data_IF_002454704330
#
_entry.id   IF_002454704330
#
_cell.length_a   1.000
_cell.length_b   1.000
_cell.length_c   1.000
_cell.angle_alpha   90.00
_cell.angle_beta   90.00
_cell.angle_gamma   90.00
#
_symmetry.space_group_name_H-M   'P 1'
#
loop_
_entity.id
_entity.type
_entity.pdbx_description
1 polymer ?
#
# COMPACT_ATOMS: atom_id res chain seq x y z
N UNK A 1 19.31 -45.58 -26.04
CA UNK A 1 18.01 -44.56 -26.68
C UNK A 1 16.73 -44.66 -25.68
N UNK A 2 16.66 -45.11 -24.85
CA UNK A 2 15.55 -45.23 -23.57
C UNK A 2 15.66 -44.30 -22.55
N UNK A 3 17.19 -44.20 -22.36
CA UNK A 3 18.03 -43.33 -21.41
C UNK A 3 18.23 -41.95 -21.62
N UNK A 4 18.75 -41.39 -23.11
CA UNK A 4 18.28 -40.69 -23.50
C UNK A 4 16.87 -39.80 -23.54
N UNK A 5 15.83 -40.83 -23.75
CA UNK A 5 14.71 -40.61 -23.73
C UNK A 5 14.08 -39.95 -22.33
N UNK A 6 15.00 -40.50 -21.25
CA UNK A 6 13.62 -40.39 -20.38
C UNK A 6 14.97 -39.23 -18.79
N UNK A 7 15.98 -39.14 -19.49
CA UNK A 7 16.53 -37.55 -19.02
C UNK A 7 15.80 -36.58 -19.81
N UNK A 8 15.32 -36.49 -21.19
CA UNK A 8 14.72 -35.05 -21.82
C UNK A 8 13.81 -35.04 -21.33
N UNK A 9 12.90 -36.21 -20.45
CA UNK A 9 11.50 -36.27 -20.18
C UNK A 9 11.65 -35.59 -18.34
N UNK A 10 12.75 -35.55 -17.30
CA UNK A 10 13.21 -35.23 -16.53
C UNK A 10 13.05 -33.77 -16.62
N UNK A 11 13.98 -33.47 -17.82
CA UNK A 11 14.33 -31.74 -17.70
C UNK A 11 12.94 -31.05 -18.00
N UNK A 12 12.05 -31.34 -18.78
CA UNK A 12 10.38 -30.66 -19.28
C UNK A 12 9.87 -29.96 -18.05
N UNK A 13 9.84 -31.67 -16.80
CA UNK A 13 9.23 -31.49 -15.66
C UNK A 13 9.92 -30.73 -14.28
N UNK A 14 11.45 -30.51 -14.58
CA UNK A 14 11.78 -29.59 -13.57
C UNK A 14 12.05 -28.06 -13.50
N UNK A 15 10.95 -27.37 -14.12
CA UNK A 15 11.10 -25.99 -14.39
C UNK A 15 9.29 -25.72 -14.09
N UNK A 16 8.86 -26.39 -13.64
CA UNK A 16 7.25 -25.94 -13.34
C UNK A 16 6.94 -25.22 -12.30
N UNK A 17 7.54 -23.95 -11.69
CA UNK A 17 7.65 -23.68 -10.88
C UNK A 17 5.97 -23.19 -10.76
N UNK A 18 5.38 -22.74 -9.72
CA UNK A 18 4.30 -22.34 -9.58
C UNK A 18 4.33 -21.08 -9.45
N UNK A 19 3.61 -20.75 -10.53
CA UNK A 19 3.54 -19.04 -10.73
C UNK A 19 2.32 -18.10 -9.48
N UNK A 20 2.91 -18.01 -8.71
CA UNK A 20 2.18 -17.54 -7.59
C UNK A 20 1.72 -16.38 -8.08
N UNK A 21 0.44 -16.18 -8.66
CA UNK A 21 -0.52 -14.94 -8.63
C UNK A 21 0.34 -14.16 -7.73
N UNK A 22 0.39 -12.88 -7.69
CA UNK A 22 0.54 -11.70 -7.11
C UNK A 22 -0.74 -11.44 -5.76
N UNK A 23 -0.36 -10.89 -4.58
CA UNK A 23 -1.87 -11.51 -3.90
C UNK A 23 -1.97 -9.96 -4.15
N UNK A 24 -3.19 -9.13 -4.66
CA UNK A 24 -3.55 -7.89 -4.23
C UNK A 24 -4.14 -7.68 -2.73
N UNK A 25 -3.41 -6.47 -2.50
CA UNK A 25 -4.23 -6.06 -0.57
C UNK A 25 -5.23 -5.58 -0.99
N UNK A 26 -6.64 -5.64 -0.39
CA UNK A 26 -7.63 -5.01 0.32
C UNK A 26 -7.18 -3.40 0.31
N UNK A 27 -8.65 -2.54 0.64
CA UNK A 27 -8.09 -1.65 0.50
C UNK A 27 -8.73 -1.46 1.76
N UNK A 28 -7.61 -0.59 2.65
CA UNK A 28 -8.03 -0.05 4.27
C UNK A 28 -9.35 0.57 4.11
N UNK A 29 -9.71 0.59 6.28
CA UNK A 29 -11.01 0.93 5.58
C UNK A 29 -10.39 2.61 5.87
N UNK A 30 -11.86 3.43 6.21
CA UNK A 30 -11.89 4.95 6.41
C UNK A 30 -12.58 4.75 7.31
N UNK A 31 -12.03 6.19 7.66
CA UNK A 31 -12.94 7.07 9.31
C UNK A 31 -14.42 6.60 9.26
N UNK A 32 -14.97 7.05 8.37
CA UNK A 32 -16.44 7.11 7.99
C UNK A 32 -16.75 5.11 8.08
N UNK A 33 -16.05 4.05 7.72
CA UNK A 33 -16.40 3.01 7.83
C UNK A 33 -16.33 2.08 8.96
N UNK A 34 -14.75 2.79 9.78
CA UNK A 34 -14.40 2.47 10.88
C UNK A 34 -14.35 3.46 11.90
N UNK A 35 -15.46 3.77 12.04
CA UNK A 35 -15.33 4.93 13.56
C UNK A 35 -15.04 5.01 14.40
N UNK A 36 -15.28 3.54 14.84
CA UNK A 36 -14.62 2.49 15.87
C UNK A 36 -13.08 2.61 16.24
N UNK A 37 -12.25 3.07 14.76
CA UNK A 37 -10.94 2.36 15.01
C UNK A 37 -10.35 4.15 14.39
N UNK A 38 -10.93 4.92 15.19
CA UNK A 38 -10.42 6.61 14.71
C UNK A 38 -9.56 6.58 15.82
N UNK A 39 -8.35 6.33 15.95
CA UNK A 39 -7.20 6.85 16.91
C UNK A 39 -6.45 7.97 17.00
N UNK A 40 -6.17 8.24 17.52
CA UNK A 40 -5.53 9.67 18.26
C UNK A 40 -3.69 9.38 17.29
N UNK A 41 -3.51 9.68 16.41
CA UNK A 41 -1.71 9.51 16.03
C UNK A 41 -0.89 10.68 15.98
N UNK A 42 0.53 10.20 16.02
CA UNK A 42 1.38 11.53 16.19
C UNK A 42 0.69 12.43 15.06
N UNK A 43 0.60 12.17 14.09
CA UNK A 43 -0.40 13.21 12.99
C UNK A 43 -1.58 14.46 13.67
N UNK A 44 -2.40 13.13 13.94
CA UNK A 44 -3.82 13.91 14.30
C UNK A 44 -3.65 14.74 15.52
N UNK A 45 -2.55 14.60 16.89
CA UNK A 45 -2.08 15.59 17.78
C UNK A 45 -1.11 16.49 16.95
N UNK A 46 -1.12 17.09 15.81
CA UNK A 46 -0.15 17.97 15.52
C UNK A 46 1.86 17.43 16.13
N UNK A 47 1.79 16.51 16.63
CA UNK A 47 3.23 16.40 16.96
C UNK A 47 4.11 15.79 15.95
N UNK A 48 3.88 16.01 14.35
CA UNK A 48 4.58 15.87 13.36
C UNK A 48 4.42 16.88 12.41
N UNK A 49 5.52 17.75 11.63
CA UNK A 49 5.94 18.83 11.00
C UNK A 49 5.57 17.71 9.37
N UNK A 50 4.95 18.84 8.55
CA UNK A 50 4.92 18.37 7.11
C UNK A 50 6.26 17.96 6.63
N UNK A 51 7.24 18.28 7.09
CA UNK A 51 8.70 17.80 6.43
C UNK A 51 8.72 16.54 7.32
N UNK A 52 8.21 16.13 8.46
CA UNK A 52 8.72 15.11 9.31
C UNK A 52 7.96 14.04 8.38
N UNK A 53 6.83 14.29 8.10
CA UNK A 53 5.80 13.55 7.51
C UNK A 53 6.27 13.49 6.07
N UNK A 54 6.75 14.30 4.97
CA UNK A 54 7.66 14.05 3.65
C UNK A 54 8.48 13.11 3.87
N UNK A 55 9.66 13.02 5.05
CA UNK A 55 10.28 12.33 4.84
C UNK A 55 10.14 10.94 5.87
N UNK A 56 9.58 10.87 6.32
CA UNK A 56 8.70 9.67 6.82
C UNK A 56 7.83 8.50 5.62
N UNK A 57 7.23 9.52 4.41
CA UNK A 57 6.68 8.89 3.13
C UNK A 57 7.47 8.38 2.82
N UNK A 58 9.19 9.04 2.54
CA UNK A 58 9.53 8.99 1.24
C UNK A 58 10.85 8.01 1.70
N UNK A 59 10.95 7.35 2.88
CA UNK A 59 10.86 5.94 3.15
C UNK A 59 10.43 4.32 3.07
N UNK A 60 9.26 5.23 2.08
CA UNK A 60 8.29 3.88 1.26
C UNK A 60 7.68 2.93 2.77
N UNK A 61 7.18 3.64 3.93
CA UNK A 61 7.15 2.99 4.82
C UNK A 61 5.21 1.86 4.12
N UNK A 62 5.17 0.60 4.89
CA UNK A 62 3.78 -0.06 4.31
C UNK A 62 2.83 0.59 4.70
N UNK A 63 1.46 0.64 4.28
CA UNK A 63 0.24 0.63 4.38
C UNK A 63 -0.54 0.54 6.07
N UNK A 64 0.02 -0.37 6.77
CA UNK A 64 0.09 -0.18 7.99
C UNK A 64 0.54 0.59 8.79
N UNK A 65 1.89 0.55 8.83
CA UNK A 65 2.89 1.81 9.06
C UNK A 65 2.46 2.86 9.14
N UNK A 66 1.49 3.40 8.01
CA UNK A 66 1.08 4.86 6.86
C UNK A 66 -0.09 4.68 8.54
N UNK A 67 -1.04 4.34 8.73
CA UNK A 67 -2.27 3.96 8.92
C UNK A 67 -1.91 4.28 10.93
N UNK A 68 -0.81 3.65 11.22
CA UNK A 68 -0.56 3.56 12.70
C UNK A 68 -0.27 5.09 12.73
N UNK A 69 1.06 6.06 12.04
CA UNK A 69 1.47 7.01 12.21
C UNK A 69 0.37 8.15 11.55
N UNK A 70 -0.35 8.17 10.68
CA UNK A 70 -0.68 8.85 10.04
C UNK A 70 -2.27 9.30 10.28
N UNK A 71 -2.48 7.69 10.49
CA UNK A 71 -3.96 7.48 10.89
C UNK A 71 -5.32 7.17 9.59
N UNK A 72 -6.68 6.23 9.95
CA UNK A 72 -7.00 6.34 8.84
C UNK A 72 -7.63 7.38 7.98
N UNK A 73 -7.52 7.03 6.81
CA UNK A 73 -8.16 7.95 5.55
C UNK A 73 -9.50 8.58 5.45
N UNK A 74 -9.89 9.49 4.89
CA UNK A 74 -11.16 10.23 5.03
C UNK A 74 -12.21 9.69 3.70
N UNK A 75 -10.95 9.19 2.41
CA UNK A 75 -11.32 8.35 1.23
C UNK A 75 -10.49 7.89 0.47
N UNK A 76 -10.78 6.39 0.16
CA UNK A 76 -10.29 5.45 -0.88
C UNK A 76 -10.34 5.17 -2.04
N UNK A 77 -9.42 5.33 -2.86
CA UNK A 77 -9.76 4.60 -4.24
C UNK A 77 -8.51 3.08 -4.97
N UNK A 78 -9.36 2.83 -5.50
CA UNK A 78 -8.09 1.83 -6.38
C UNK A 78 -7.90 2.12 -8.09
N UNK A 79 -6.68 2.21 -8.85
CA UNK A 79 -6.49 2.27 -9.91
C UNK A 79 -6.96 1.25 -10.87
N UNK A 80 -7.63 1.96 -12.14
CA UNK A 80 -8.42 0.92 -13.36
C UNK A 80 -7.92 -0.47 -13.15
N UNK A 81 -6.34 -0.71 -13.45
CA UNK A 81 -5.48 -1.77 -13.63
C UNK A 81 -5.47 -2.21 -11.99
N UNK A 82 -5.82 -2.21 -10.62
CA UNK A 82 -5.86 -2.43 -9.41
C UNK A 82 -3.99 -2.06 -9.09
N UNK A 83 -3.14 -1.97 -9.36
CA UNK A 83 -1.92 -1.65 -9.07
C UNK A 83 -1.45 -0.76 -8.22
N UNK A 84 -2.48 0.05 -7.95
CA UNK A 84 -2.17 1.61 -6.85
C UNK A 84 -3.96 1.98 -5.99
N UNK A 85 -3.11 1.95 -5.06
CA UNK A 85 -4.34 2.21 -3.76
C UNK A 85 -4.13 3.92 -3.80
N UNK A 86 -5.10 4.75 -3.79
CA UNK A 86 -4.89 6.09 -3.45
C UNK A 86 -6.13 6.12 -1.63
N UNK A 87 -4.74 6.80 -0.89
CA UNK A 87 -5.30 7.07 0.46
C UNK A 87 -5.57 9.00 0.88
N UNK A 88 -6.36 9.12 0.75
CA UNK A 88 -6.97 10.99 0.46
C UNK A 88 -7.33 11.15 1.85
N UNK A 89 -6.42 12.10 2.41
CA UNK A 89 -6.76 13.06 4.36
C UNK A 89 -6.62 14.36 3.51
N UNK A 90 -8.25 14.90 4.09
CA UNK A 90 -8.63 16.14 3.67
C UNK A 90 -7.83 16.45 5.16
N UNK A 91 -7.42 18.36 4.43
CA UNK A 91 -6.84 19.12 5.39
C UNK A 91 -7.76 20.51 5.20
N UNK A 92 -8.48 20.50 6.82
CA UNK A 92 -9.71 21.53 7.04
C UNK A 92 -8.28 22.79 6.43
N UNK A 93 -7.31 23.32 6.45
CA UNK A 93 -6.60 24.67 6.82
C UNK A 93 -6.32 25.15 5.48
N UNK A 94 -6.34 23.96 4.66
CA UNK A 94 -5.98 24.72 3.04
C UNK A 94 -6.84 23.94 2.47
N UNK A 95 -8.47 23.45 2.73
CA UNK A 95 -9.46 22.82 1.99
C UNK A 95 -9.11 21.93 0.69
N UNK A 96 -8.71 20.92 1.18
CA UNK A 96 -7.98 19.89 -0.15
C UNK A 96 -7.50 18.80 0.46
N UNK A 97 -7.13 18.09 -0.37
CA UNK A 97 -6.33 16.41 0.03
C UNK A 97 -5.00 16.23 0.05
N UNK A 98 -4.64 15.91 1.14
CA UNK A 98 -3.22 15.34 1.24
C UNK A 98 -3.14 13.66 0.33
N UNK A 99 -2.75 13.69 -0.23
CA UNK A 99 -2.52 12.00 -1.27
C UNK A 99 -1.46 11.21 -0.90
N UNK A 100 -1.80 9.97 -0.61
CA UNK A 100 -0.77 8.56 -0.67
C UNK A 100 -1.04 7.87 -1.55
N UNK A 101 -0.12 7.65 -2.37
CA UNK A 101 -0.04 5.95 -3.22
C UNK A 101 0.56 4.96 -2.64
N UNK A 102 -0.40 3.64 -3.05
CA UNK A 102 0.66 2.69 -1.93
C UNK A 102 0.22 1.48 -3.24
N UNK A 103 1.48 0.24 -3.61
CA UNK A 103 1.38 -0.28 -4.48
C UNK A 103 0.54 -1.57 -4.09
N UNK A 104 -0.71 -1.83 -4.72
CA UNK A 104 -1.27 -2.96 -4.42
C UNK A 104 -0.72 -4.10 -4.28
N UNK A 105 0.23 -4.42 -4.64
CA UNK A 105 0.94 -5.86 -4.65
C UNK A 105 2.16 -5.98 -3.17
N UNK A 106 2.47 -4.79 -3.66
CA UNK A 106 4.14 -5.14 -2.65
C UNK A 106 3.23 -4.45 -0.89
N UNK A 107 2.25 -4.00 -1.05
CA UNK A 107 1.50 -2.80 0.18
C UNK A 107 2.29 -2.24 0.73
N UNK A 108 3.29 -1.45 -0.23
CA UNK A 108 4.65 -0.20 0.70
C UNK A 108 4.06 0.99 -0.50
N UNK A 109 4.30 2.54 0.62
CA UNK A 109 4.02 3.50 -0.19
C UNK A 109 4.45 3.72 -1.61
N UNK A 110 4.50 4.59 -2.10
CA UNK A 110 5.02 4.44 -3.74
C UNK A 110 5.33 5.90 -4.30
N UNK A 111 4.38 6.37 -3.62
CA UNK A 111 4.55 8.07 -3.72
C UNK A 111 3.67 8.73 -3.05
N UNK A 112 3.56 10.44 -2.84
CA UNK A 112 2.55 11.34 -2.09
C UNK A 112 2.71 12.83 -2.96
N UNK A 113 1.44 13.12 -2.37
CA UNK A 113 1.26 15.04 -2.63
C UNK A 113 1.27 14.88 -1.23
N UNK A 114 1.84 15.86 -0.58
CA UNK A 114 1.81 16.34 1.25
C UNK A 114 2.09 18.11 0.79
N UNK A 115 0.96 18.34 1.36
CA UNK A 115 0.97 20.41 1.29
C UNK A 115 0.61 20.62 3.05
#
# INVERSE_FOLDING_TARGET
MHIIILALITLFFSCASEVKSPKLYSLPPTKSSRPDLVEKTMFSLGLMTDYEIWEFLRDKPSENVVLDNIGLPDSVWRSENDSTKFLYYFVDKIQDYNIIEIDSYSNQVTGFEWD
#
